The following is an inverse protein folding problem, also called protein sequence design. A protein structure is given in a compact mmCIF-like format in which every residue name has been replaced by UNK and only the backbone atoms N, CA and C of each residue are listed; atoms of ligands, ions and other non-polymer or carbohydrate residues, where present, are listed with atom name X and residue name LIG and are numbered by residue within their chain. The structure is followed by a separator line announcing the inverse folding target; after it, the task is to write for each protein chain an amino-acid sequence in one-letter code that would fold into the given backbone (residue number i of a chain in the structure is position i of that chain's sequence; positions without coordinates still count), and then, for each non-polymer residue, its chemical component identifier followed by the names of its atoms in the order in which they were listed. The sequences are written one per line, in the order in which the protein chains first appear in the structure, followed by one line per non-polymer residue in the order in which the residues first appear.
data_IF_392234144679
#
_entry.id   IF_392234144679
#
_cell.length_a   1.000
_cell.length_b   1.000
_cell.length_c   1.000
_cell.angle_alpha   90.00
_cell.angle_beta   90.00
_cell.angle_gamma   90.00
#
_symmetry.space_group_name_H-M   'P 1'
#
loop_
_entity.id
_entity.type
_entity.pdbx_description
1 polymer ?
#
# COMPACT_ATOMS: atom_id res chain seq x y z
N UNK A 1 -29.25 4.30 4.65
CA UNK A 1 -28.42 3.81 6.24
C UNK A 1 -27.19 3.53 4.49
N UNK A 2 -26.15 4.35 4.48
CA UNK A 2 -25.00 4.55 3.29
C UNK A 2 -24.28 3.18 4.13
N UNK A 3 -23.89 2.20 3.38
CA UNK A 3 -23.21 0.94 3.67
C UNK A 3 -22.54 0.95 2.50
N UNK A 4 -21.62 1.82 1.75
CA UNK A 4 -20.71 1.53 0.78
C UNK A 4 -19.01 1.31 1.31
N UNK A 5 -18.21 1.47 0.63
CA UNK A 5 -16.69 0.95 1.61
C UNK A 5 -16.80 1.78 3.13
N UNK A 6 -16.25 0.83 4.28
CA UNK A 6 -16.14 1.04 5.37
C UNK A 6 -15.51 2.88 5.43
N UNK A 7 -14.33 2.46 4.62
CA UNK A 7 -13.11 3.84 4.62
C UNK A 7 -13.66 4.24 3.38
N UNK A 8 -13.14 5.66 3.63
CA UNK A 8 -13.71 6.22 2.48
C UNK A 8 -12.34 6.74 1.81
N UNK A 9 -11.14 7.14 2.67
CA UNK A 9 -9.72 6.98 2.40
C UNK A 9 -9.11 6.85 3.78
N UNK A 10 -7.36 6.62 3.16
CA UNK A 10 -6.36 6.84 4.36
C UNK A 10 -5.47 7.22 3.77
N UNK A 11 -4.60 7.95 4.62
CA UNK A 11 -3.84 9.53 4.12
C UNK A 11 -2.90 8.40 4.87
N UNK A 12 -1.43 8.20 4.48
CA UNK A 12 -0.18 8.33 4.73
C UNK A 12 0.37 9.68 4.72
N UNK A 13 1.32 9.95 5.52
CA UNK A 13 2.05 10.94 5.55
C UNK A 13 3.59 10.62 5.12
N UNK A 14 4.50 10.78 4.46
CA UNK A 14 5.63 10.10 4.20
C UNK A 14 6.86 11.11 4.28
N UNK A 15 7.83 10.33 4.40
CA UNK A 15 9.38 11.46 4.50
C UNK A 15 9.80 11.05 2.61
N UNK A 16 9.40 10.57 1.90
CA UNK A 16 10.50 10.60 0.68
C UNK A 16 8.87 10.59 -0.79
N UNK A 17 8.40 10.93 -1.02
CA UNK A 17 6.94 11.16 -1.90
C UNK A 17 7.62 10.17 -3.24
N UNK A 18 8.70 10.33 -3.68
CA UNK A 18 9.53 9.65 -4.59
C UNK A 18 9.52 7.98 -4.27
N UNK A 19 9.87 8.00 -3.28
CA UNK A 19 10.36 6.68 -2.95
C UNK A 19 8.87 5.90 -2.59
N UNK A 20 8.20 6.40 -1.71
CA UNK A 20 6.73 5.54 -1.72
C UNK A 20 5.97 5.84 -3.17
N UNK A 21 5.80 6.76 -4.03
CA UNK A 21 5.56 6.54 -5.44
C UNK A 21 6.18 5.51 -6.36
N UNK A 22 7.57 5.51 -6.20
CA UNK A 22 8.13 3.74 -6.68
C UNK A 22 7.48 2.73 -6.13
N UNK A 23 7.51 2.68 -4.83
CA UNK A 23 7.17 0.90 -4.21
C UNK A 23 5.61 1.64 -4.42
N UNK A 24 4.65 2.20 -4.24
CA UNK A 24 3.22 1.95 -4.39
C UNK A 24 2.88 1.80 -5.78
N UNK A 25 3.87 2.29 -6.99
CA UNK A 25 3.13 1.76 -8.50
C UNK A 25 3.34 0.91 -8.43
N UNK A 26 4.79 -0.08 -8.23
CA UNK A 26 5.35 -0.76 -8.12
C UNK A 26 4.28 -2.35 -8.01
N UNK A 27 3.72 -2.37 -6.72
CA UNK A 27 2.92 -3.16 -5.64
C UNK A 27 1.57 -3.21 -6.60
N UNK A 28 0.78 -2.19 -7.01
CA UNK A 28 -0.63 -1.47 -7.08
C UNK A 28 -0.55 -2.46 -8.89
N UNK A 29 0.61 -1.86 -9.55
CA UNK A 29 0.53 -2.75 -10.71
C UNK A 29 0.45 -3.78 -10.74
N UNK A 30 0.70 -4.55 -9.92
CA UNK A 30 0.30 -6.08 -9.81
C UNK A 30 -0.97 -6.18 -9.33
N UNK A 31 -1.53 -5.51 -8.57
CA UNK A 31 -3.00 -5.30 -7.63
C UNK A 31 -3.87 -5.42 -8.79
N UNK A 32 -3.62 -4.64 -9.93
CA UNK A 32 -4.43 -4.77 -10.89
C UNK A 32 -5.34 -2.78 -10.72
N UNK A 33 -4.58 -2.20 -9.68
CA UNK A 33 -4.78 -1.08 -8.90
C UNK A 33 -4.64 -0.03 -10.12
N UNK A 34 -5.29 0.59 -10.60
CA UNK A 34 -4.33 2.21 -11.18
C UNK A 34 -4.27 3.52 -10.47
N UNK A 35 -2.94 4.07 -10.66
CA UNK A 35 -3.13 5.42 -9.62
C UNK A 35 -4.34 6.45 -10.49
N UNK A 36 -4.98 6.35 -9.33
CA UNK A 36 -6.15 7.44 -9.65
C UNK A 36 -5.93 9.13 -9.82
N UNK A 37 -4.55 9.61 -9.39
CA UNK A 37 -4.17 10.62 -9.73
C UNK A 37 -3.04 11.15 -8.52
N UNK A 38 -2.36 12.72 -9.46
CA UNK A 38 -1.29 12.41 -8.32
C UNK A 38 -1.07 14.35 -9.00
N UNK A 39 -0.15 14.98 -7.59
CA UNK A 39 -0.04 16.23 -8.16
C UNK A 39 2.25 15.87 -7.34
N UNK A 40 2.32 17.05 -6.98
CA UNK A 40 3.67 17.62 -6.62
C UNK A 40 3.98 16.91 -5.89
N UNK A 41 2.79 17.02 -4.11
CA UNK A 41 2.98 16.69 -3.25
C UNK A 41 2.56 15.65 -2.46
N UNK A 42 1.60 15.27 -3.21
CA UNK A 42 0.81 13.60 -2.68
C UNK A 42 0.53 13.17 -4.84
N UNK A 43 -0.01 11.68 -4.13
CA UNK A 43 -0.42 10.56 -5.06
C UNK A 43 -1.56 9.94 -4.24
N UNK A 44 -2.73 9.54 -5.00
CA UNK A 44 -3.41 8.40 -4.66
C UNK A 44 -4.13 7.35 -5.77
N UNK A 45 -4.18 6.12 -5.22
CA UNK A 45 -4.53 4.92 -5.70
C UNK A 45 -6.20 4.17 -5.05
N UNK A 46 -7.08 3.95 -5.51
CA UNK A 46 -8.02 3.62 -4.70
C UNK A 46 -8.35 4.30 -3.35
N UNK A 47 -8.59 3.92 -2.12
CA UNK A 47 -8.55 4.39 -1.18
C UNK A 47 -7.17 4.91 -0.26
N UNK A 48 -6.31 5.08 -0.94
CA UNK A 48 -4.94 5.09 -0.23
C UNK A 48 -4.37 6.73 -0.86
N UNK A 49 -4.13 7.64 -0.25
CA UNK A 49 -3.83 9.03 -0.27
C UNK A 49 -2.46 8.88 0.19
N UNK A 50 -1.09 9.21 -0.49
CA UNK A 50 0.03 9.43 -0.21
C UNK A 50 0.81 10.92 0.23
N UNK A 51 1.11 11.57 1.22
CA UNK A 51 1.79 13.48 0.63
C UNK A 51 2.69 12.91 1.67
N UNK A 52 3.36 14.16 0.78
CA UNK A 52 5.09 14.66 1.30
C UNK A 52 4.54 15.08 2.93
N UNK A 53 5.40 15.08 3.88
CA UNK A 53 5.03 15.85 4.90
C UNK A 53 4.80 17.68 4.62
N UNK A 54 5.17 18.39 3.70
CA UNK A 54 4.98 19.33 2.98
C UNK A 54 3.75 19.85 2.62
N UNK A 55 3.09 18.90 2.05
CA UNK A 55 1.38 18.98 1.70
C UNK A 55 0.37 19.35 2.64
N UNK A 56 -0.17 20.86 1.99
CA UNK A 56 -1.04 21.08 3.03
C UNK A 56 -1.76 20.18 3.46
N UNK A 57 -2.45 19.17 3.16
CA UNK A 57 -3.14 18.28 3.60
C UNK A 57 -2.58 17.37 5.13
N UNK A 58 -1.24 17.52 5.23
CA UNK A 58 -0.11 16.36 5.98
C UNK A 58 0.15 17.18 7.41
N UNK A 59 -0.31 18.45 7.35
CA UNK A 59 0.11 18.85 9.05
C UNK A 59 1.50 19.23 9.54
N UNK A 60 1.95 18.74 8.66
CA UNK A 60 3.60 18.87 9.19
C UNK A 60 3.67 17.87 9.77
N UNK A 61 3.10 16.83 9.75
CA UNK A 61 3.27 15.00 11.01
C UNK A 61 3.45 13.70 9.87
N UNK A 62 4.43 13.75 10.21
CA UNK A 62 4.68 12.02 9.54
C UNK A 62 3.62 10.97 10.12
N UNK A 63 3.20 10.01 9.30
CA UNK A 63 2.06 8.79 9.87
C UNK A 63 2.88 8.34 10.68
N UNK A 64 4.22 7.73 10.27
CA UNK A 64 4.48 6.75 11.43
C UNK A 64 4.09 5.13 10.60
N UNK A 65 5.08 3.75 11.88
CA UNK A 65 4.45 2.52 11.40
C UNK A 65 3.40 2.51 11.90
N UNK A 66 2.36 1.69 10.50
CA UNK A 66 1.83 1.18 10.35
C UNK A 66 1.37 -0.10 9.47
N UNK A 67 0.16 -0.73 10.09
CA UNK A 67 0.25 -2.46 9.42
C UNK A 67 -1.23 -2.20 8.07
N UNK A 68 -0.90 -2.01 7.01
CA UNK A 68 -2.10 -2.22 6.29
C UNK A 68 -1.67 -3.77 5.27
N UNK A 69 -2.49 -4.04 5.10
CA UNK A 69 -2.68 -5.42 4.11
C UNK A 69 -4.10 -5.11 2.94
N UNK A 70 -3.55 -5.48 1.64
CA UNK A 70 -4.21 -5.09 0.22
C UNK A 70 -4.53 -6.78 -0.04
N UNK A 71 -6.04 -6.78 -0.37
CA UNK A 71 -6.35 -7.92 -1.04
C UNK A 71 -6.37 -8.45 -2.38
N UNK A 72 -5.48 -9.83 -2.33
CA UNK A 72 -4.79 -10.40 -3.46
C UNK A 72 -6.08 -11.37 -3.88
N UNK A 73 -6.50 -11.35 -5.28
CA UNK A 73 -7.11 -12.68 -5.96
C UNK A 73 -6.73 -13.92 -5.50
N UNK A 74 -5.25 -14.32 -5.16
CA UNK A 74 -4.80 -15.60 -5.79
C UNK A 74 -3.79 -15.37 -4.67
N UNK A 75 -2.81 -16.63 -4.67
CA UNK A 75 -1.44 -16.58 -4.43
C UNK A 75 -0.34 -16.25 -5.03
N UNK A 76 -0.44 -16.91 -6.55
CA UNK A 76 0.28 -16.07 -7.03
C UNK A 76 0.47 -14.90 -7.46
N UNK A 77 -0.29 -13.85 -7.08
CA UNK A 77 -1.23 -12.81 -7.07
C UNK A 77 0.22 -12.11 -5.88
N UNK A 78 0.17 -12.52 -4.78
CA UNK A 78 0.96 -12.31 -3.26
C UNK A 78 2.15 -12.63 -3.49
N UNK A 79 2.37 -13.76 -4.49
CA UNK A 79 3.78 -13.49 -4.91
C UNK A 79 4.60 -12.69 -6.01
N UNK A 80 4.01 -12.14 -6.69
CA UNK A 80 4.41 -11.47 -7.73
C UNK A 80 4.32 -9.74 -6.16
N UNK A 81 3.49 -9.60 -5.85
CA UNK A 81 3.32 -8.71 -4.85
C UNK A 81 4.78 -8.64 -4.23
N UNK A 82 4.89 -9.30 -3.13
CA UNK A 82 6.41 -9.23 -2.76
C UNK A 82 7.35 -8.85 -3.21
N UNK A 83 7.80 -9.87 -4.42
CA UNK A 83 8.85 -9.58 -5.83
C UNK A 83 8.87 -7.91 -6.11
N UNK A 84 7.55 -7.40 -6.58
CA UNK A 84 7.51 -6.32 -6.84
C UNK A 84 7.58 -5.09 -5.82
N UNK A 85 7.10 -5.40 -4.29
CA UNK A 85 7.42 -4.73 -3.54
C UNK A 85 8.95 -4.69 -2.91
N UNK A 86 10.00 -5.77 -3.14
CA UNK A 86 11.27 -5.62 -2.97
C UNK A 86 11.62 -5.42 -4.34
N UNK A 87 11.38 -5.17 -5.24
CA UNK A 87 12.08 -4.58 -6.75
C UNK A 87 12.02 -2.83 -6.83
N UNK A 88 10.40 -2.50 -5.95
CA UNK A 88 10.43 -1.36 -5.72
C UNK A 88 11.37 -0.54 -4.54
N UNK A 89 11.91 -0.83 -3.83
CA UNK A 89 12.89 -0.52 -2.55
C UNK A 89 12.19 -0.86 -1.27
N UNK A 90 11.34 -2.06 -1.18
CA UNK A 90 10.66 -2.18 -0.09
C UNK A 90 11.70 -3.37 0.66
N UNK A 91 11.56 -3.38 1.73
CA UNK A 91 12.06 -4.44 2.68
C UNK A 91 11.28 -5.27 2.98
N UNK A 92 12.05 -6.68 3.05
CA UNK A 92 11.44 -8.05 3.59
C UNK A 92 10.68 -7.53 4.97
N UNK A 93 9.72 -8.34 5.45
CA UNK A 93 9.17 -8.77 6.53
C UNK A 93 8.41 -9.51 6.63
N UNK A 94 8.76 -10.73 5.55
CA UNK A 94 8.28 -12.06 5.50
C UNK A 94 7.40 -12.23 4.21
N UNK A 95 8.47 -13.20 3.76
CA UNK A 95 8.12 -13.66 2.44
C UNK A 95 6.57 -14.65 2.07
N UNK A 96 6.55 -14.69 1.25
CA UNK A 96 5.17 -15.42 1.00
C UNK A 96 4.68 -16.83 1.36
N UNK A 97 4.07 -16.93 2.08
CA UNK A 97 3.74 -18.34 2.96
C UNK A 97 2.29 -18.01 3.53
N UNK A 98 1.80 -19.84 3.88
CA UNK A 98 0.80 -19.57 4.85
C UNK A 98 1.09 -19.20 5.83
N UNK A 99 0.13 -18.19 6.56
CA UNK A 99 -0.14 -17.95 8.32
C UNK A 99 -1.07 -18.73 8.93
N UNK A 100 -0.99 -20.00 8.64
CA UNK A 100 -1.51 -20.73 10.06
C UNK A 100 -1.82 -20.56 11.11
N UNK A 101 -1.07 -19.80 12.03
CA UNK A 101 -1.42 -18.52 13.17
C UNK A 101 -2.64 -17.93 13.09
N UNK A 102 -3.12 -17.37 11.67
CA UNK A 102 -4.03 -16.60 12.05
C UNK A 102 -5.54 -17.17 11.33
N UNK A 103 -5.80 -18.37 10.44
CA UNK A 103 -6.42 -19.23 9.92
C UNK A 103 -6.20 -20.37 9.17
N UNK A 104 -6.49 -21.17 9.01
CA UNK A 104 -6.10 -22.15 7.22
C UNK A 104 -6.54 -21.56 6.05
N UNK A 105 -5.72 -21.47 5.45
CA UNK A 105 -5.47 -21.02 3.75
C UNK A 105 -5.44 -19.76 3.80
N UNK A 106 -4.98 -18.70 5.16
CA UNK A 106 -4.61 -17.49 4.54
C UNK A 106 -3.06 -17.34 4.30
N UNK A 107 -2.82 -17.18 2.82
CA UNK A 107 -1.53 -17.00 2.65
C UNK A 107 -1.39 -15.27 2.21
N UNK A 108 0.10 -15.11 2.84
CA UNK A 108 0.37 -13.55 2.73
C UNK A 108 1.59 -13.27 2.32
N UNK A 109 2.18 -12.22 2.47
CA UNK A 109 3.58 -11.83 2.32
C UNK A 109 3.41 -10.48 2.88
N UNK A 110 4.87 -10.09 3.92
CA UNK A 110 4.79 -8.43 4.45
C UNK A 110 6.06 -7.86 3.90
#
# INVERSE_FOLDING_TARGET
LHRARLIDHVQLVVRDLKASRRFYEAVFKVLDIPIGGSAEDYFWADELFVSSIDSRAAQGKLTGRHHLAFQAKDRAMVDAFYKAGLDGGGTDNGAPGERQHYHPGYYAAF
#
